data_IF_428322148307
#
_entry.id   IF_428322148307
#
_cell.length_a   1.000
_cell.length_b   1.000
_cell.length_c   1.000
_cell.angle_alpha   90.00
_cell.angle_beta   90.00
_cell.angle_gamma   90.00
#
_symmetry.space_group_name_H-M   'P 1'
#
loop_
_entity.id
_entity.type
_entity.pdbx_description
1 polymer ?
#
# COMPACT_ATOMS: atom_id res chain seq x y z
N UNK A 1 -27.34 -15.31 -8.78
CA UNK A 1 -26.09 -15.14 -8.23
C UNK A 1 -25.91 -14.84 -6.66
N UNK A 2 -24.91 -15.87 -5.98
CA UNK A 2 -25.04 -15.30 -4.69
C UNK A 2 -24.22 -14.20 -4.71
N UNK A 3 -23.73 -13.19 -3.76
CA UNK A 3 -22.31 -12.11 -3.78
C UNK A 3 -21.71 -13.22 -3.03
N UNK A 4 -19.66 -12.84 -2.53
CA UNK A 4 -18.91 -13.93 -2.73
C UNK A 4 -18.90 -13.20 -1.39
N UNK A 5 -18.99 -14.37 -0.33
CA UNK A 5 -19.50 -13.85 1.08
C UNK A 5 -18.01 -13.39 1.26
N UNK A 6 -17.68 -12.05 2.14
CA UNK A 6 -16.95 -11.81 2.46
C UNK A 6 -16.35 -12.54 3.68
N UNK A 7 -14.69 -13.08 4.22
CA UNK A 7 -14.84 -14.04 5.40
C UNK A 7 -14.12 -13.17 6.27
N UNK A 8 -14.22 -13.43 7.87
CA UNK A 8 -13.13 -13.34 8.80
C UNK A 8 -11.77 -13.98 8.55
N UNK A 9 -10.51 -13.20 8.49
CA UNK A 9 -9.45 -13.61 8.83
C UNK A 9 -8.48 -13.75 7.18
N UNK A 10 -8.88 -13.38 6.01
CA UNK A 10 -8.30 -13.04 4.91
C UNK A 10 -7.49 -11.59 4.84
N UNK A 11 -6.15 -11.55 4.32
CA UNK A 11 -5.58 -10.68 3.96
C UNK A 11 -4.68 -10.92 2.70
N UNK A 12 -5.50 -9.79 2.04
CA UNK A 12 -5.76 -9.77 0.53
C UNK A 12 -4.23 -8.25 0.38
N UNK A 13 -3.04 -8.91 -0.29
CA UNK A 13 -2.16 -7.68 0.11
C UNK A 13 -1.96 -7.59 -1.36
N UNK A 14 -1.46 -6.05 -1.55
CA UNK A 14 -1.02 -5.59 -2.71
C UNK A 14 0.26 -4.65 -2.57
N UNK A 15 1.51 -4.87 -2.63
CA UNK A 15 2.37 -3.77 -2.17
C UNK A 15 2.97 -3.34 -3.91
N UNK A 16 3.65 -2.49 -4.18
CA UNK A 16 4.15 -2.45 -5.48
C UNK A 16 5.38 -2.52 -5.95
N UNK A 17 5.82 -2.60 -6.80
CA UNK A 17 7.01 -3.43 -7.54
C UNK A 17 7.21 -3.26 -8.78
N UNK A 18 8.26 -3.69 -10.27
CA UNK A 18 8.07 -3.85 -11.59
C UNK A 18 9.82 -3.56 -11.85
N UNK A 19 10.35 -4.95 -12.54
CA UNK A 19 11.17 -5.26 -13.35
C UNK A 19 10.94 -6.33 -14.51
N UNK A 20 10.44 -5.97 -15.76
CA UNK A 20 10.52 -6.73 -17.06
C UNK A 20 10.02 -8.06 -17.16
N UNK A 21 9.64 -8.40 -18.35
CA UNK A 21 9.51 -9.56 -19.14
C UNK A 21 8.16 -10.13 -18.91
N UNK A 22 7.08 -9.78 -20.09
CA UNK A 22 6.47 -11.07 -20.87
C UNK A 22 5.60 -9.95 -22.00
N UNK A 23 5.31 -10.50 -23.44
CA UNK A 23 4.80 -10.23 -24.13
C UNK A 23 3.32 -10.03 -24.10
N UNK A 24 2.43 -8.75 -24.96
CA UNK A 24 1.44 -8.32 -25.53
C UNK A 24 0.41 -9.49 -25.08
N UNK A 25 -0.80 -8.55 -23.91
CA UNK A 25 -2.05 -8.91 -24.83
C UNK A 25 -3.14 -7.43 -24.73
N UNK A 26 -4.30 -7.65 -25.32
CA UNK A 26 -4.86 -6.41 -26.20
C UNK A 26 -5.35 -5.11 -24.93
N UNK A 27 -6.01 -4.35 -26.55
CA UNK A 27 -5.94 -2.81 -25.89
C UNK A 27 -7.26 -2.32 -25.44
N UNK A 28 -6.89 -1.83 -24.08
CA UNK A 28 -8.92 -1.38 -23.45
C UNK A 28 -8.68 -0.61 -22.75
N UNK A 29 -7.88 0.30 -22.06
CA UNK A 29 -8.15 1.79 -21.31
C UNK A 29 -8.55 1.37 -19.34
N UNK A 30 -7.43 1.58 -18.83
CA UNK A 30 -7.12 1.91 -17.51
C UNK A 30 -7.68 1.25 -16.20
N UNK A 31 -7.06 1.16 -15.19
CA UNK A 31 -5.85 1.08 -14.62
C UNK A 31 -5.36 0.02 -13.42
N UNK A 32 -4.52 -0.34 -12.34
CA UNK A 32 -4.20 -1.53 -11.54
C UNK A 32 -3.07 -1.11 -10.16
N UNK A 33 -2.48 -2.30 -9.27
CA UNK A 33 -2.10 -1.99 -8.15
C UNK A 33 -1.23 -4.01 -8.19
N UNK A 34 0.25 -4.34 -8.42
CA UNK A 34 1.10 -5.18 -8.19
C UNK A 34 2.31 -5.30 -7.80
N UNK A 35 3.07 -6.14 -7.25
CA UNK A 35 4.69 -6.56 -6.49
C UNK A 35 4.96 -7.45 -6.39
N UNK A 36 6.11 -8.02 -6.71
CA UNK A 36 6.90 -9.39 -6.25
C UNK A 36 8.40 -8.54 -5.56
N UNK A 37 9.22 -9.11 -4.56
CA UNK A 37 10.44 -8.97 -4.10
C UNK A 37 11.44 -8.83 -5.05
N UNK A 38 12.77 -8.79 -4.17
CA UNK A 38 14.20 -9.12 -4.84
C UNK A 38 14.26 -10.20 -3.37
N UNK A 39 14.85 -10.90 -4.14
CA UNK A 39 15.58 -12.09 -2.83
C UNK A 39 16.91 -11.75 -2.62
N UNK A 40 16.95 -12.24 -1.17
CA UNK A 40 16.17 -13.17 0.03
C UNK A 40 15.03 -12.72 0.22
N UNK A 41 14.15 -12.86 0.32
CA UNK A 41 11.97 -12.46 1.02
C UNK A 41 12.42 -12.19 2.12
N UNK A 42 13.60 -12.46 2.97
CA UNK A 42 13.57 -11.67 4.50
C UNK A 42 15.01 -11.12 4.87
N UNK A 43 14.95 -10.37 5.54
CA UNK A 43 16.65 -9.21 6.03
C UNK A 43 16.23 -7.84 5.22
N UNK A 44 16.92 -7.16 4.50
CA UNK A 44 16.95 -6.06 3.72
C UNK A 44 16.85 -5.94 2.71
N UNK A 45 15.46 -4.88 2.73
CA UNK A 45 14.54 -4.89 1.83
C UNK A 45 13.71 -3.42 1.94
N UNK A 46 12.93 -3.15 1.41
CA UNK A 46 12.13 -1.76 0.97
C UNK A 46 10.80 -2.42 0.43
N UNK A 47 9.82 -2.56 1.36
CA UNK A 47 8.17 -2.82 0.97
C UNK A 47 7.50 -1.67 1.42
N UNK A 48 6.11 -2.01 0.47
CA UNK A 48 5.20 -0.88 1.05
C UNK A 48 3.42 -1.12 -0.37
N UNK A 49 2.58 -1.35 1.26
CA UNK A 49 1.68 -2.38 1.32
C UNK A 49 0.70 -1.52 1.77
N UNK A 50 -0.47 -2.43 0.43
CA UNK A 50 -2.27 -2.24 1.14
C UNK A 50 -2.64 -3.58 1.36
N UNK A 51 -2.74 -3.36 2.41
CA UNK A 51 -3.80 -4.91 3.20
C UNK A 51 -5.18 -5.11 3.52
N UNK A 52 -5.51 -5.37 3.34
CA UNK A 52 -7.16 -6.02 3.45
C UNK A 52 -7.09 -6.92 4.40
N UNK A 53 -7.44 -6.37 5.72
CA UNK A 53 -7.83 -6.73 7.18
C UNK A 53 -9.18 -8.00 6.91
N UNK A 54 -9.82 -8.78 6.67
CA UNK A 54 -11.06 -9.27 6.09
C UNK A 54 -11.54 -9.75 7.88
N UNK A 55 -13.07 -9.61 7.62
CA UNK A 55 -13.43 -9.89 9.30
C UNK A 55 -15.04 -10.33 9.06
N UNK A 56 -15.78 -10.81 9.83
CA UNK A 56 -16.71 -11.58 10.12
C UNK A 56 -17.82 -10.45 9.35
N UNK A 57 -19.05 -11.04 9.34
CA UNK A 57 -20.12 -10.70 8.31
C UNK A 57 -20.86 -9.54 9.23
N UNK A 58 -20.50 -8.49 8.69
CA UNK A 58 -21.54 -7.50 9.30
C UNK A 58 -20.77 -6.11 9.90
N UNK A 59 -19.56 -6.52 9.97
CA UNK A 59 -18.07 -5.80 10.37
C UNK A 59 -17.34 -5.43 9.26
N UNK A 60 -16.85 -4.04 8.96
CA UNK A 60 -16.05 -3.39 7.68
C UNK A 60 -14.84 -4.09 8.13
N UNK A 61 -14.29 -4.58 6.68
CA UNK A 61 -12.76 -4.62 5.89
C UNK A 61 -11.94 -3.31 6.60
N UNK A 62 -11.14 -3.77 7.40
CA UNK A 62 -9.86 -2.74 7.30
C UNK A 62 -8.64 -2.74 6.63
N UNK A 63 -8.74 -1.33 5.85
CA UNK A 63 -7.59 -1.58 5.15
C UNK A 63 -6.02 -0.96 5.71
N UNK A 64 -4.69 -1.76 6.22
CA UNK A 64 -4.34 -1.49 6.71
C UNK A 64 -3.30 -1.03 5.48
N UNK A 65 -2.10 0.14 5.54
CA UNK A 65 -0.76 0.01 4.82
C UNK A 65 0.61 0.12 5.85
N UNK A 66 1.34 -0.16 5.13
CA UNK A 66 2.49 -0.31 5.59
C UNK A 66 4.11 0.34 4.50
N UNK A 67 4.70 0.59 5.40
CA UNK A 67 6.31 0.64 4.54
C UNK A 67 7.31 0.41 5.31
N UNK A 68 7.94 -0.89 4.72
CA UNK A 68 9.17 -1.19 5.08
C UNK A 68 10.33 -0.67 4.47
N UNK A 69 11.81 -0.29 5.37
CA UNK A 69 12.57 0.04 5.00
C UNK A 69 14.06 -0.64 5.39
N UNK A 70 14.47 -1.24 4.50
CA UNK A 70 15.81 -2.17 5.00
C UNK A 70 15.60 -3.23 6.23
N UNK A 71 14.76 -4.43 5.51
CA UNK A 71 13.53 -4.65 6.78
C UNK A 71 13.09 -4.15 7.69
N UNK A 72 13.05 -2.41 8.27
CA UNK A 72 12.22 -2.50 9.09
C UNK A 72 10.72 -2.04 8.43
N UNK A 73 9.48 -2.71 8.97
CA UNK A 73 8.17 -2.11 8.61
C UNK A 73 7.86 -1.68 10.17
N UNK A 74 7.04 -1.48 10.80
CA UNK A 74 6.60 -1.24 11.63
C UNK A 74 5.75 0.36 11.72
N UNK A 75 5.51 0.95 10.26
CA UNK A 75 5.10 1.98 10.08
C UNK A 75 3.76 1.85 9.55
N UNK A 76 2.60 0.70 10.32
CA UNK A 76 0.69 0.82 9.69
C UNK A 76 0.66 1.84 10.32
N UNK A 77 -0.22 2.00 9.30
CA UNK A 77 -1.51 2.60 9.36
C UNK A 77 -3.03 2.20 8.89
N UNK A 78 -3.86 2.07 9.71
CA UNK A 78 -5.11 0.92 9.40
C UNK A 78 -6.56 2.66 9.30
N UNK A 79 -7.25 1.99 8.19
CA UNK A 79 -8.51 2.65 7.56
C UNK A 79 -9.60 1.51 7.80
N UNK A 80 -10.84 2.41 8.03
CA UNK A 80 -12.17 1.56 7.31
C UNK A 80 -13.00 2.98 6.62
N UNK A 81 -12.76 2.11 5.16
CA UNK A 81 -12.79 2.91 3.72
C UNK A 81 -14.48 3.51 3.81
N UNK A 82 -14.62 4.72 3.26
CA UNK A 82 -15.94 5.24 3.27
C UNK A 82 -16.77 4.71 2.23
N UNK A 83 -16.69 2.76 2.15
CA UNK A 83 -17.07 2.21 0.94
C UNK A 83 -17.27 0.84 1.16
N UNK A 84 -18.39 -0.11 1.11
CA UNK A 84 -17.30 -1.52 0.93
C UNK A 84 -16.75 -2.39 0.04
N UNK A 85 -15.26 -2.64 0.53
CA UNK A 85 -14.65 -2.87 -0.78
C UNK A 85 -14.72 -4.30 -1.24
N UNK A 86 -15.81 -5.13 -0.65
CA UNK A 86 -16.02 -6.41 -1.30
C UNK A 86 -17.42 -5.95 -2.45
N UNK A 87 -18.58 -4.86 -2.57
CA UNK A 87 -19.47 -4.62 -3.20
C UNK A 87 -19.00 -3.75 -4.68
N UNK A 88 -17.98 -3.33 -5.28
CA UNK A 88 -17.71 -3.11 -6.16
C UNK A 88 -16.06 -2.93 -6.71
N UNK A 89 -15.49 -2.94 -7.31
CA UNK A 89 -13.75 -2.38 -7.88
C UNK A 89 -13.49 -0.90 -7.87
N UNK A 90 -13.08 -1.03 -6.81
CA UNK A 90 -12.23 0.66 -6.71
C UNK A 90 -10.31 0.50 -6.92
N UNK A 91 -9.99 1.59 -7.58
CA UNK A 91 -8.41 1.60 -7.54
C UNK A 91 -7.65 2.04 -6.33
N UNK A 92 -6.50 1.19 -6.10
CA UNK A 92 -5.54 1.24 -4.97
C UNK A 92 -4.25 1.72 -5.37
N UNK A 93 -4.04 2.82 -6.25
CA UNK A 93 -2.89 3.51 -6.47
C UNK A 93 -1.79 3.88 -6.00
N UNK A 94 -0.56 3.63 -6.17
CA UNK A 94 0.58 4.26 -5.81
C UNK A 94 1.62 5.12 -6.62
N UNK A 95 1.77 6.36 -6.09
CA UNK A 95 2.74 7.15 -7.10
C UNK A 95 3.58 7.60 -6.27
N UNK A 96 4.91 7.00 -6.69
CA UNK A 96 6.13 6.93 -5.71
C UNK A 96 7.32 7.63 -6.81
N UNK A 97 8.18 8.44 -6.74
CA UNK A 97 9.14 9.46 -6.81
C UNK A 97 10.34 9.66 -6.28
N UNK A 98 11.30 10.27 -6.72
CA UNK A 98 12.40 11.08 -5.83
C UNK A 98 12.01 11.86 -4.75
N UNK A 99 10.63 12.81 -4.66
CA UNK A 99 10.29 13.45 -3.66
C UNK A 99 9.46 12.98 -2.82
N UNK A 100 8.43 11.98 -2.98
CA UNK A 100 7.10 11.66 -2.34
C UNK A 100 7.44 9.84 -3.05
N UNK A 101 6.37 9.45 -1.69
CA UNK A 101 5.56 8.33 -2.50
C UNK A 101 4.10 8.46 -1.84
N UNK A 102 2.66 8.13 -2.70
CA UNK A 102 1.46 8.35 -2.18
C UNK A 102 0.64 7.29 -2.38
N UNK A 103 0.15 7.02 -1.69
CA UNK A 103 -1.34 5.77 -1.34
C UNK A 103 -2.36 6.54 -1.33
N UNK A 104 -3.36 6.60 -2.54
CA UNK A 104 -4.56 6.57 -2.80
C UNK A 104 -5.29 5.31 -2.85
N UNK A 105 -6.68 5.43 -2.55
CA UNK A 105 -7.89 5.09 -2.88
C UNK A 105 -8.42 5.68 -3.88
N UNK A 106 -9.21 5.48 -4.87
CA UNK A 106 -9.33 6.01 -6.05
C UNK A 106 -8.62 7.15 -6.67
N UNK A 107 -9.29 7.97 -6.29
CA UNK A 107 -8.23 9.45 -6.64
C UNK A 107 -7.39 10.38 -5.13
N UNK A 108 -7.91 9.66 -3.99
CA UNK A 108 -8.07 10.09 -2.82
C UNK A 108 -6.76 9.62 -2.01
N UNK A 109 -5.77 10.88 -1.70
CA UNK A 109 -4.62 10.27 -0.90
C UNK A 109 -4.94 9.83 0.42
N UNK A 110 -4.53 8.30 1.12
CA UNK A 110 -5.02 7.87 2.17
C UNK A 110 -3.37 8.21 3.05
N UNK A 111 -2.05 8.39 2.31
CA UNK A 111 -0.89 7.58 2.88
C UNK A 111 0.03 8.89 2.10
N UNK A 112 1.02 9.52 2.72
CA UNK A 112 2.22 10.29 2.24
C UNK A 112 3.08 9.79 3.08
N UNK A 113 4.24 9.49 2.36
CA UNK A 113 5.68 9.70 2.65
C UNK A 113 6.49 10.63 1.90
N UNK A 114 7.40 11.62 2.44
CA UNK A 114 8.42 12.17 2.03
C UNK A 114 9.67 12.00 1.96
N UNK A 115 10.17 11.59 1.11
CA UNK A 115 11.74 12.02 0.97
C UNK A 115 12.31 12.76 1.53
N UNK A 116 12.86 12.89 2.78
CA UNK A 116 13.76 13.43 3.63
C UNK A 116 15.18 13.48 3.76
N UNK A 117 15.50 12.34 2.70
CA UNK A 117 17.49 12.07 2.81
C UNK A 117 17.99 13.41 2.45
N UNK A 118 17.86 14.15 1.16
CA UNK A 118 18.23 14.96 1.08
C UNK A 118 18.38 16.51 2.27
N UNK A 119 17.70 16.57 3.33
CA UNK A 119 17.70 17.31 4.25
C UNK A 119 17.68 16.98 5.53
N UNK A 120 17.88 15.47 5.83
CA UNK A 120 17.92 14.56 7.47
C UNK A 120 18.99 13.81 7.27
N UNK A 121 20.05 13.84 8.30
CA UNK A 121 21.18 12.43 7.63
C UNK A 121 20.71 11.87 8.36
N UNK A 122 20.76 10.10 7.94
CA UNK A 122 20.78 9.22 7.98
C UNK A 122 19.26 8.77 7.73
N UNK A 123 18.19 9.90 7.13
CA UNK A 123 16.78 9.18 7.00
C UNK A 123 16.72 8.36 5.36
N UNK A 124 15.99 7.50 5.71
CA UNK A 124 15.54 6.32 4.56
C UNK A 124 14.39 6.95 4.03
N UNK A 125 14.62 6.04 2.83
CA UNK A 125 13.69 6.45 1.70
C UNK A 125 13.40 5.29 1.05
N UNK A 126 12.05 4.64 0.45
CA UNK A 126 12.33 3.39 -0.86
C UNK A 126 13.06 3.90 -1.79
N UNK A 127 13.78 3.52 -2.11
CA UNK A 127 14.63 3.38 -3.27
C UNK A 127 15.33 2.18 -3.62
N UNK A 128 14.96 1.02 -3.70
CA UNK A 128 15.55 0.13 -4.35
C UNK A 128 14.89 -0.15 -5.52
N UNK A 129 15.41 -0.91 -6.23
CA UNK A 129 14.86 -2.11 -7.70
C UNK A 129 14.04 -2.88 -7.02
N UNK A 130 13.29 -3.67 -8.43
CA UNK A 130 11.76 -3.67 -8.17
C UNK A 130 11.57 -5.07 -9.16
N UNK A 131 10.22 -5.70 -9.44
CA UNK A 131 9.56 -6.45 -9.10
C UNK A 131 8.23 -6.96 -9.82
N UNK A 132 7.02 -8.00 -9.16
CA UNK A 132 5.32 -7.83 -9.57
C UNK A 132 4.62 -9.18 -8.76
N UNK A 133 3.29 -9.12 -8.55
CA UNK A 133 2.40 -10.48 -7.93
C UNK A 133 1.54 -9.48 -7.42
N UNK A 134 0.30 -10.38 -6.63
CA UNK A 134 -0.62 -9.89 -5.68
C UNK A 134 -0.69 -11.47 -4.65
N UNK A 135 -1.24 -11.34 -3.26
CA UNK A 135 -1.21 -12.41 -2.98
C UNK A 135 -3.17 -12.33 -2.02
N UNK A 136 -3.62 -13.78 -1.87
CA UNK A 136 -4.63 -13.81 -0.64
C UNK A 136 -3.91 -15.08 0.15
N UNK A 137 -3.87 -14.75 1.46
CA UNK A 137 -3.66 -15.60 2.54
C UNK A 137 -4.30 -15.92 3.70
N UNK A 138 -3.77 -16.88 4.44
CA UNK A 138 -4.16 -16.87 5.79
C UNK A 138 -3.24 -15.75 6.84
N UNK A 139 -3.91 -15.02 7.26
CA UNK A 139 -2.98 -14.28 8.22
C UNK A 139 -3.74 -13.85 10.03
N UNK A 140 -4.68 -15.49 10.46
CA UNK A 140 -5.45 -15.93 11.34
C UNK A 140 -4.50 -15.60 13.04
N UNK A 141 -2.83 -15.60 12.81
CA UNK A 141 -2.16 -15.24 13.98
C UNK A 141 -2.46 -13.60 14.28
N UNK A 142 -2.98 -12.54 13.68
CA UNK A 142 -3.20 -11.42 13.63
C UNK A 142 -4.35 -10.27 13.20
N UNK A 143 -4.57 -10.66 11.65
CA UNK A 143 -5.45 -9.51 10.90
C UNK A 143 -6.46 -9.51 11.84
N UNK A 144 -7.34 -10.25 12.04
CA UNK A 144 -8.79 -10.16 12.18
C UNK A 144 -8.74 -10.42 14.11
N UNK A 145 -9.14 -8.67 14.20
CA UNK A 145 -9.62 -8.74 15.98
C UNK A 145 -8.10 -9.06 16.98
N UNK A 146 -6.87 -8.71 16.43
CA UNK A 146 -5.64 -9.00 16.52
C UNK A 146 -5.86 -10.51 17.02
N UNK A 147 -5.88 -11.04 15.95
CA UNK A 147 -5.65 -12.95 15.79
C UNK A 147 -6.99 -13.36 16.47
N UNK A 148 -7.56 -12.52 17.45
CA UNK A 148 -8.17 -13.78 18.16
C UNK A 148 -9.31 -14.11 17.21
N UNK A 149 -9.94 -13.85 16.47
CA UNK A 149 -10.82 -14.22 15.04
C UNK A 149 -10.03 -14.95 13.86
N UNK A 150 -10.10 -15.99 14.29
CA UNK A 150 -9.44 -17.23 12.86
C UNK A 150 -10.14 -17.56 11.66
N UNK A 151 -9.55 -17.55 10.32
CA UNK A 151 -10.25 -18.25 9.65
C UNK A 151 -11.09 -19.21 9.65
N UNK A 152 -12.32 -19.60 9.15
CA UNK A 152 -13.04 -20.81 9.03
C UNK A 152 -13.49 -21.34 7.69
N UNK A 153 -12.26 -22.37 7.27
CA UNK A 153 -12.26 -22.80 6.11
C UNK A 153 -13.31 -23.49 5.30
N UNK A 154 -14.45 -23.66 6.43
CA UNK A 154 -15.72 -24.09 6.29
C UNK A 154 -16.48 -23.07 4.69
N UNK A 155 -16.12 -21.94 4.94
CA UNK A 155 -16.32 -20.93 4.06
C UNK A 155 -15.62 -20.88 2.48
N UNK A 156 -14.82 -21.80 2.51
CA UNK A 156 -13.98 -21.73 1.00
C UNK A 156 -15.14 -21.98 -0.25
N UNK A 157 -14.87 -21.55 -1.34
CA UNK A 157 -13.40 -20.97 -1.53
C UNK A 157 -13.30 -19.38 -1.33
N UNK A 158 -12.37 -18.46 -1.08
CA UNK A 158 -12.15 -17.37 -0.89
C UNK A 158 -11.70 -16.95 -1.57
N UNK A 159 -12.17 -15.36 -2.18
CA UNK A 159 -11.80 -14.85 -3.42
C UNK A 159 -11.62 -13.61 -3.49
N UNK A 160 -11.17 -12.97 -4.15
CA UNK A 160 -10.15 -11.59 -4.46
C UNK A 160 -10.04 -11.26 -6.15
N UNK A 161 -10.76 -10.71 -6.46
CA UNK A 161 -11.21 -9.91 -7.93
C UNK A 161 -9.97 -8.64 -8.41
N UNK A 162 -9.18 -8.84 -9.41
CA UNK A 162 -8.12 -7.96 -9.94
C UNK A 162 -8.58 -7.79 -11.22
N UNK A 163 -8.11 -6.87 -12.09
CA UNK A 163 -8.60 -6.20 -13.36
C UNK A 163 -7.88 -5.36 -13.71
N UNK A 164 -7.40 -4.91 -14.77
CA UNK A 164 -7.19 -3.60 -15.69
C UNK A 164 -5.55 -3.61 -15.54
N UNK A 165 -4.90 -4.13 -15.48
CA UNK A 165 -3.30 -4.28 -15.23
C UNK A 165 -2.18 -3.26 -15.63
N UNK A 166 -2.65 -1.86 -15.37
CA UNK A 166 -1.55 -0.67 -15.93
C UNK A 166 -0.58 -0.50 -14.87
N UNK A 167 1.11 -0.55 -15.36
CA UNK A 167 1.59 0.08 -14.72
C UNK A 167 2.62 0.71 -15.82
N UNK A 168 3.16 2.03 -15.14
CA UNK A 168 4.00 3.11 -15.46
C UNK A 168 5.17 3.47 -15.20
N UNK A 169 6.26 2.70 -15.20
CA UNK A 169 7.24 3.31 -14.15
C UNK A 169 8.86 2.82 -15.13
N UNK A 170 9.94 3.26 -14.78
CA UNK A 170 10.98 2.97 -14.70
C UNK A 170 11.55 1.75 -14.58
N UNK A 171 12.17 1.08 -15.95
CA UNK A 171 12.85 -0.34 -15.79
C UNK A 171 14.32 0.01 -15.13
N UNK A 172 14.22 -0.46 -13.72
CA UNK A 172 15.67 -0.13 -13.28
C UNK A 172 16.98 -1.45 -13.88
N UNK A 173 16.62 -1.36 -15.01
CA UNK A 173 17.84 -1.87 -16.42
C UNK A 173 18.31 -0.97 -17.09
N UNK A 174 17.54 0.09 -17.41
CA UNK A 174 17.53 1.83 -18.42
C UNK A 174 18.66 2.43 -17.82
N UNK A 175 19.71 2.64 -18.57
CA UNK A 175 20.80 3.31 -18.01
C UNK A 175 20.79 5.08 -17.64
N UNK A 176 19.71 5.63 -18.04
CA UNK A 176 18.91 7.14 -17.43
C UNK A 176 18.49 6.74 -15.55
N UNK A 177 18.52 7.93 -15.16
CA UNK A 177 18.30 8.26 -13.69
C UNK A 177 16.39 8.05 -13.61
N UNK A 178 15.99 7.49 -12.30
CA UNK A 178 14.63 7.37 -12.25
C UNK A 178 13.87 8.80 -11.55
N UNK A 179 14.90 9.77 -11.13
CA UNK A 179 14.87 11.64 -10.89
C UNK A 179 14.96 12.20 -12.42
N UNK A 180 15.30 11.63 -13.48
CA UNK A 180 14.95 12.10 -14.74
C UNK A 180 13.51 13.74 -15.15
N UNK A 181 13.75 14.67 -15.23
CA UNK A 181 12.28 15.60 -14.98
C UNK A 181 11.60 14.73 -16.33
N UNK A 182 12.27 14.75 -17.12
CA UNK A 182 11.64 13.85 -18.53
C UNK A 182 10.00 13.78 -18.25
N UNK A 183 10.32 12.42 -16.92
CA UNK A 183 9.13 11.39 -16.45
C UNK A 183 8.25 12.19 -15.54
N UNK A 184 7.07 11.83 -16.10
CA UNK A 184 5.92 12.83 -15.70
C UNK A 184 5.39 12.58 -14.18
N UNK A 185 6.00 11.93 -13.73
CA UNK A 185 5.89 11.48 -12.33
C UNK A 185 6.84 12.39 -11.27
N UNK A 186 7.95 12.79 -11.97
CA UNK A 186 8.68 13.46 -11.36
C UNK A 186 8.25 14.98 -11.29
N UNK A 187 6.99 15.18 -12.11
CA UNK A 187 6.51 16.97 -11.62
C UNK A 187 5.25 16.70 -10.28
N UNK A 188 5.22 15.82 -10.10
CA UNK A 188 4.47 16.16 -8.49
C UNK A 188 5.07 15.81 -7.24
N UNK A 189 5.63 16.79 -6.60
CA UNK A 189 6.90 17.01 -5.57
C UNK A 189 5.80 17.10 -4.41
N UNK A 190 4.68 17.24 -5.00
CA UNK A 190 3.75 17.53 -3.83
C UNK A 190 2.38 17.13 -3.73
N UNK A 191 1.40 16.93 -2.83
CA UNK A 191 -0.16 17.15 -3.11
C UNK A 191 -0.72 18.47 -3.43
N UNK A 192 -1.35 18.41 -4.68
CA UNK A 192 -2.16 19.91 -4.57
C UNK A 192 -2.81 20.49 -3.28
N UNK A 193 -3.71 21.19 -3.44
CA UNK A 193 -4.26 21.91 -1.80
C UNK A 193 -5.36 21.06 -1.80
N UNK A 194 -6.05 20.44 -2.80
CA UNK A 194 -7.36 19.87 -2.72
C UNK A 194 -7.08 18.18 -2.06
N UNK A 195 -6.03 17.79 -2.66
CA UNK A 195 -5.36 16.75 -2.28
C UNK A 195 -5.17 16.66 -0.68
N UNK A 196 -4.70 17.56 -0.27
CA UNK A 196 -4.20 17.80 1.38
C UNK A 196 -5.45 17.26 1.98
N UNK A 197 -6.88 18.65 1.40
CA UNK A 197 -7.36 18.64 2.19
C UNK A 197 -8.51 17.74 2.28
N UNK A 198 -8.28 16.68 0.92
CA UNK A 198 -8.69 15.08 1.17
C UNK A 198 -8.23 14.41 1.98
N UNK A 199 -6.90 14.35 1.57
CA UNK A 199 -5.74 13.79 2.50
C UNK A 199 -6.20 13.42 4.61
N UNK A 200 -6.29 15.25 4.77
CA UNK A 200 -7.01 15.14 5.88
C UNK A 200 -8.23 15.18 6.68
N UNK A 201 -9.20 15.72 5.45
CA UNK A 201 -10.59 14.84 5.87
C UNK A 201 -10.23 13.02 6.20
N UNK A 202 -9.94 12.31 5.19
CA UNK A 202 -9.56 11.00 5.08
C UNK A 202 -9.18 10.36 6.28
N UNK A 203 -8.07 11.19 6.88
CA UNK A 203 -7.28 10.74 8.11
C UNK A 203 -7.90 11.08 9.47
N UNK A 204 -8.92 12.11 9.48
CA UNK A 204 -9.50 12.49 10.54
C UNK A 204 -10.90 11.86 10.59
N UNK A 205 -11.28 10.75 10.00
CA UNK A 205 -13.05 10.27 9.83
C UNK A 205 -12.17 8.78 9.76
N UNK A 206 -11.75 7.91 9.03
CA UNK A 206 -11.55 6.79 8.47
C UNK A 206 -10.27 6.54 9.29
N UNK A 207 -9.20 6.76 9.54
CA UNK A 207 -7.85 6.07 10.15
C UNK A 207 -8.37 5.81 11.83
N UNK A 208 -7.69 4.28 12.06
CA UNK A 208 -8.36 4.01 13.22
C UNK A 208 -7.04 3.41 13.75
N UNK A 209 -5.74 3.16 12.89
CA UNK A 209 -4.42 3.30 13.89
C UNK A 209 -3.27 4.06 12.80
N UNK A 210 -2.74 4.39 13.66
CA UNK A 210 -1.16 4.84 13.04
C UNK A 210 0.01 5.06 14.26
N UNK A 211 0.90 4.94 13.64
CA UNK A 211 2.12 4.25 14.28
C UNK A 211 2.44 5.37 14.46
N UNK A 212 2.33 6.61 14.26
CA UNK A 212 3.28 8.13 14.55
C UNK A 212 2.38 8.64 15.97
N UNK A 213 1.47 7.88 16.33
CA UNK A 213 0.76 8.44 17.48
C UNK A 213 0.99 7.24 18.30
N UNK A 214 1.35 6.08 18.26
CA UNK A 214 1.75 5.03 18.87
C UNK A 214 2.95 5.61 19.90
N UNK A 215 3.46 6.44 20.60
CA UNK A 215 4.67 6.27 21.37
C UNK A 215 5.03 5.52 22.22
N UNK A 216 4.56 4.56 22.66
CA UNK A 216 5.15 3.67 23.40
C UNK A 216 5.64 2.16 22.85
N UNK A 217 5.17 1.82 21.52
CA UNK A 217 5.71 1.53 20.79
C UNK A 217 7.73 1.59 20.32
N UNK A 218 7.35 3.24 20.09
CA UNK A 218 8.77 3.50 19.71
C UNK A 218 9.73 4.03 21.08
N UNK A 219 9.36 4.01 22.33
CA UNK A 219 9.96 4.42 23.88
C UNK A 219 9.69 6.02 23.88
N UNK A 220 8.70 6.21 23.37
CA UNK A 220 8.59 7.70 22.87
C UNK A 220 9.42 8.78 22.06
N UNK A 221 10.22 7.64 20.93
CA UNK A 221 11.03 8.39 20.14
C UNK A 221 10.32 7.66 18.61
N UNK A 222 9.08 8.29 18.17
CA UNK A 222 8.44 7.93 17.00
C UNK A 222 9.95 8.69 16.13
N UNK A 223 9.16 7.79 14.50
CA UNK A 223 9.81 7.79 13.26
C UNK A 223 9.96 9.93 13.08
N UNK A 224 11.23 10.20 12.41
CA UNK A 224 11.20 11.36 12.36
C UNK A 224 10.76 11.74 10.75
N UNK A 225 9.62 10.87 10.08
CA UNK A 225 9.06 11.50 8.72
C UNK A 225 7.41 11.82 9.67
N UNK A 226 7.29 11.42 11.15
CA UNK A 226 5.89 11.14 11.63
C UNK A 226 5.41 12.77 11.85
N UNK A 227 6.47 14.01 11.65
CA UNK A 227 6.55 15.12 11.78
C UNK A 227 6.47 16.47 10.19
N UNK A 228 6.36 15.13 9.32
CA UNK A 228 6.72 15.68 8.11
C UNK A 228 6.05 15.47 7.03
N UNK A 229 4.71 14.41 7.41
CA UNK A 229 3.83 14.02 6.66
C UNK A 229 2.20 14.23 6.62
#
# INVERSE_FOLDING_TARGET
>A
MQNPTVSPAFNHTVHVNNKQHIRRVYQGKRNVVVYYNEEPEYGDHDEVDFEFLGNVDGKPVALQTNIFLNGQGYREQQFYLWFDPSAAIHDYKILWNEHQLVMLVDETPIRVLKNLAGRMPGYQFPMRPMRIRASIWDSSPWATDNGRIKVDWNRAPFTSAFQRFNIDAYPATGGAPCGSPNLWWNKFWDLTPAQKAAYKNVKSKYMTYNYCDDKARFNFRVPVECSHN
#
